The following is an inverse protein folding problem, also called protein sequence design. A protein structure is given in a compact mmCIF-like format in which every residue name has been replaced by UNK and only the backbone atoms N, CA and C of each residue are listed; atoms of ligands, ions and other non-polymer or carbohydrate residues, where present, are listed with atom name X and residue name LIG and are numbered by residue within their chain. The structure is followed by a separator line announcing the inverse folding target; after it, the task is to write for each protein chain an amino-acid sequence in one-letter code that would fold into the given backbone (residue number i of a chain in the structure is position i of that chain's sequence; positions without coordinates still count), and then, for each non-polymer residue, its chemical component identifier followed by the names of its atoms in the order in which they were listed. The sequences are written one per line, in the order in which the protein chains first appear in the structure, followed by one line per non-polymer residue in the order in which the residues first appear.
data_IF_152281474921
#
_entry.id   IF_152281474921
#
_cell.length_a   1.000
_cell.length_b   1.000
_cell.length_c   1.000
_cell.angle_alpha   90.00
_cell.angle_beta   90.00
_cell.angle_gamma   90.00
#
_symmetry.space_group_name_H-M   'P 1'
#
loop_
_entity.id
_entity.type
_entity.pdbx_description
1 polymer ?
#
# COMPACT_ATOMS: atom_id res chain seq x y z
N UNK A 1 -16.16 -24.74 -15.19
CA UNK A 1 -17.18 -23.16 -15.03
C UNK A 1 -15.55 -22.54 -14.26
N UNK A 2 -15.34 -21.57 -15.68
CA UNK A 2 -14.35 -21.04 -14.91
C UNK A 2 -15.04 -19.78 -13.94
N UNK A 3 -14.11 -19.77 -12.31
CA UNK A 3 -14.93 -18.90 -11.58
C UNK A 3 -14.75 -17.67 -11.65
N UNK A 4 -15.76 -17.21 -11.90
CA UNK A 4 -15.98 -15.48 -11.63
C UNK A 4 -14.86 -14.95 -10.96
N UNK A 5 -13.81 -14.44 -11.51
CA UNK A 5 -12.62 -13.80 -10.69
C UNK A 5 -12.82 -13.10 -9.32
N UNK A 6 -11.93 -13.20 -8.53
CA UNK A 6 -12.67 -12.51 -7.32
C UNK A 6 -12.20 -10.56 -7.68
N UNK A 7 -12.91 -9.34 -6.66
CA UNK A 7 -13.31 -8.56 -7.02
C UNK A 7 -12.00 -7.87 -7.40
N UNK A 8 -10.87 -8.37 -5.84
CA UNK A 8 -9.77 -7.68 -6.46
C UNK A 8 -8.88 -8.07 -7.41
N UNK A 9 -9.10 -9.52 -8.36
CA UNK A 9 -8.52 -9.36 -9.41
C UNK A 9 -8.90 -8.37 -10.67
N UNK A 10 -10.15 -7.99 -10.63
CA UNK A 10 -10.68 -7.29 -11.61
C UNK A 10 -10.03 -5.62 -11.20
N UNK A 11 -10.00 -5.29 -9.81
CA UNK A 11 -9.55 -3.81 -9.91
C UNK A 11 -7.83 -4.20 -10.15
N UNK A 12 -7.58 -5.07 -9.87
CA UNK A 12 -5.77 -4.88 -10.71
C UNK A 12 -5.91 -5.57 -12.42
N UNK A 13 -6.40 -5.68 -12.82
CA UNK A 13 -6.80 -5.70 -14.23
C UNK A 13 -7.12 -4.41 -15.01
N UNK A 14 -8.11 -3.79 -13.76
CA UNK A 14 -8.84 -2.41 -14.72
C UNK A 14 -7.14 -1.80 -14.63
N UNK A 15 -6.75 -1.73 -13.66
CA UNK A 15 -5.09 -1.13 -13.35
C UNK A 15 -4.02 -1.33 -14.21
N UNK A 16 -3.98 -2.36 -14.57
CA UNK A 16 -3.17 -2.98 -15.65
C UNK A 16 -3.25 -2.45 -16.95
N UNK A 17 -4.70 -2.78 -17.37
CA UNK A 17 -5.43 -2.30 -18.64
C UNK A 17 -5.04 -0.46 -18.98
N UNK A 18 -5.05 -0.15 -17.71
CA UNK A 18 -5.29 1.64 -17.76
C UNK A 18 -3.44 2.12 -17.61
N UNK A 19 -2.61 1.15 -17.18
CA UNK A 19 -1.40 1.41 -16.86
C UNK A 19 -0.83 0.85 -18.69
N UNK A 20 -0.96 0.13 -19.00
CA UNK A 20 -0.34 -0.06 -20.67
C UNK A 20 -1.90 0.70 -21.56
N UNK A 21 -2.60 1.02 -21.76
CA UNK A 21 -3.32 1.72 -22.78
C UNK A 21 -2.17 3.09 -22.64
N UNK A 22 -2.46 3.55 -24.02
CA UNK A 22 -1.87 5.09 -24.72
C UNK A 22 -2.92 5.54 -23.74
N UNK A 23 -1.88 7.17 -23.37
CA UNK A 23 -3.16 8.31 -23.52
C UNK A 23 -3.56 8.77 -24.14
N UNK A 24 -4.99 8.70 -24.57
CA UNK A 24 -6.34 9.27 -25.57
C UNK A 24 -6.76 8.14 -26.13
N UNK A 25 -6.48 6.68 -25.67
CA UNK A 25 -7.49 6.11 -26.64
C UNK A 25 -8.56 6.10 -26.51
N UNK A 26 -9.32 5.69 -26.95
CA UNK A 26 -10.80 5.56 -26.85
C UNK A 26 -11.06 4.79 -25.71
N UNK A 27 -11.77 5.12 -24.63
CA UNK A 27 -12.52 4.28 -23.30
C UNK A 27 -11.71 4.85 -22.51
N UNK A 28 -10.15 5.04 -22.37
CA UNK A 28 -9.85 4.51 -21.20
C UNK A 28 -10.18 5.75 -20.42
N UNK A 29 -10.85 7.13 -20.73
CA UNK A 29 -11.39 7.96 -19.37
C UNK A 29 -12.62 7.07 -18.70
N UNK A 30 -13.64 6.55 -19.58
CA UNK A 30 -14.39 5.57 -19.07
C UNK A 30 -14.07 4.83 -18.17
N UNK A 31 -12.86 3.97 -18.44
CA UNK A 31 -12.71 2.47 -17.44
C UNK A 31 -12.21 3.53 -16.57
N UNK A 32 -11.35 4.46 -16.17
CA UNK A 32 -10.40 5.07 -15.29
C UNK A 32 -11.82 5.61 -14.54
N UNK A 33 -13.05 6.06 -14.82
CA UNK A 33 -13.78 6.55 -14.25
C UNK A 33 -14.80 5.47 -13.42
N UNK A 34 -14.84 4.39 -14.36
CA UNK A 34 -15.63 3.31 -13.48
C UNK A 34 -14.29 2.33 -12.69
N UNK A 35 -13.35 2.63 -12.85
CA UNK A 35 -12.34 2.17 -11.60
C UNK A 35 -12.27 3.20 -10.33
N UNK A 36 -12.13 3.70 -10.48
CA UNK A 36 -12.32 5.03 -9.74
C UNK A 36 -13.78 4.99 -8.67
N UNK A 37 -15.04 4.94 -9.08
CA UNK A 37 -16.05 4.64 -8.81
C UNK A 37 -16.66 3.45 -8.06
N UNK A 38 -15.78 2.36 -8.52
CA UNK A 38 -15.95 1.26 -7.82
C UNK A 38 -15.07 1.28 -6.36
N UNK A 39 -13.90 1.76 -6.47
CA UNK A 39 -12.48 2.27 -5.57
C UNK A 39 -13.49 3.08 -4.18
N UNK A 40 -14.26 4.49 -4.65
CA UNK A 40 -14.68 5.46 -3.72
C UNK A 40 -16.13 4.52 -3.05
N UNK A 41 -16.90 3.76 -3.83
CA UNK A 41 -17.48 2.89 -3.62
C UNK A 41 -17.62 1.54 -2.63
N UNK A 42 -16.67 1.17 -2.74
CA UNK A 42 -15.98 -0.21 -1.80
C UNK A 42 -16.22 0.01 -0.28
N UNK A 43 -16.91 -0.97 0.36
CA UNK A 43 -16.75 -0.59 1.96
C UNK A 43 -15.36 -1.33 2.29
N UNK A 44 -14.17 -0.71 3.08
CA UNK A 44 -12.80 -1.99 2.81
C UNK A 44 -13.19 -2.92 4.04
N UNK A 45 -12.94 -4.50 3.57
CA UNK A 45 -13.00 -5.14 4.49
C UNK A 45 -11.91 -4.98 5.67
N UNK A 46 -11.95 -5.42 7.13
CA UNK A 46 -10.81 -5.46 7.58
C UNK A 46 -9.96 -6.73 7.26
N UNK A 47 -8.44 -5.82 7.11
CA UNK A 47 -7.03 -6.38 6.59
C UNK A 47 -6.98 -6.19 5.26
N UNK A 48 -7.99 -5.49 4.43
CA UNK A 48 -7.29 -5.42 3.18
C UNK A 48 -7.00 -3.42 3.26
N UNK A 49 -6.51 -2.88 4.31
CA UNK A 49 -6.49 -1.42 4.06
C UNK A 49 -4.98 -0.94 3.16
N UNK A 50 -4.22 -1.87 3.49
CA UNK A 50 -2.75 -1.22 2.83
C UNK A 50 -2.94 -2.38 1.04
N UNK A 51 -3.43 -3.10 0.96
CA UNK A 51 -4.57 -3.40 -0.58
C UNK A 51 -5.24 -2.48 -1.44
N UNK A 52 -6.37 -1.81 -0.34
CA UNK A 52 -6.76 -0.77 -0.53
C UNK A 52 -6.32 0.41 -1.26
N UNK A 53 -4.97 0.98 -0.02
CA UNK A 53 -4.44 2.06 -0.13
C UNK A 53 -3.59 2.19 -1.59
N UNK A 54 -2.24 0.93 -1.64
CA UNK A 54 -2.13 0.42 -2.91
C UNK A 54 -2.83 1.07 -4.39
N UNK A 55 -4.00 0.22 -4.08
CA UNK A 55 -5.03 1.05 -4.97
C UNK A 55 -5.42 1.97 -5.67
N UNK A 56 -5.61 2.73 -4.40
CA UNK A 56 -6.01 3.80 -4.32
C UNK A 56 -5.25 4.77 -4.81
N UNK A 57 -3.79 4.94 -4.23
CA UNK A 57 -2.53 5.07 -4.87
C UNK A 57 -2.04 5.47 -6.26
N UNK A 58 -2.12 3.78 -6.60
CA UNK A 58 -2.56 3.70 -7.72
C UNK A 58 -3.05 4.39 -8.69
N UNK A 59 -4.53 4.51 -9.11
CA UNK A 59 -5.51 4.99 -9.23
C UNK A 59 -5.23 6.68 -9.75
N UNK A 60 -4.89 6.87 -8.42
CA UNK A 60 -4.10 8.39 -8.38
C UNK A 60 -3.13 8.60 -9.19
N UNK A 61 -2.07 7.91 -9.70
CA UNK A 61 -0.90 8.21 -10.51
C UNK A 61 -1.62 8.32 -11.80
N UNK A 62 -2.66 7.07 -12.01
CA UNK A 62 -2.84 7.00 -13.58
C UNK A 62 -3.80 8.24 -13.89
N UNK A 63 -4.39 8.48 -13.12
CA UNK A 63 -5.74 9.71 -13.13
C UNK A 63 -4.77 11.40 -13.08
N UNK A 64 -3.64 11.04 -12.31
CA UNK A 64 -2.99 12.66 -12.47
C UNK A 64 -2.78 13.46 -13.76
N UNK A 65 -2.61 12.75 -14.83
CA UNK A 65 -1.83 13.60 -16.18
C UNK A 65 -3.09 14.02 -16.88
N UNK A 66 -4.16 13.59 -16.46
CA UNK A 66 -5.59 13.24 -17.15
C UNK A 66 -6.67 14.76 -16.77
N UNK A 67 -6.77 14.04 -14.94
CA UNK A 67 -7.60 14.71 -14.01
C UNK A 67 -7.06 14.90 -12.66
N UNK A 68 -5.93 15.60 -12.18
CA UNK A 68 -6.14 16.26 -11.39
C UNK A 68 -6.79 16.19 -10.09
N UNK A 69 -7.91 16.32 -10.21
CA UNK A 69 -9.11 16.60 -9.21
C UNK A 69 -9.24 14.94 -8.81
N UNK A 70 -9.99 14.63 -10.09
CA UNK A 70 -9.57 12.58 -10.05
C UNK A 70 -9.07 11.96 -8.70
N UNK A 71 -7.91 12.83 -9.40
CA UNK A 71 -6.31 12.32 -8.71
C UNK A 71 -6.42 12.58 -7.27
N UNK A 72 -6.80 13.56 -7.00
CA UNK A 72 -6.89 14.50 -5.71
C UNK A 72 -7.99 13.54 -4.35
N UNK A 73 -9.32 13.80 -5.15
CA UNK A 73 -9.99 12.72 -4.44
C UNK A 73 -9.86 11.46 -4.00
N UNK A 74 -8.86 10.63 -5.37
CA UNK A 74 -9.24 9.38 -4.90
C UNK A 74 -7.85 9.09 -3.58
N UNK A 75 -7.13 10.40 -3.92
CA UNK A 75 -6.01 10.28 -2.34
C UNK A 75 -6.64 10.87 -1.07
N UNK A 76 -7.38 11.86 -1.00
CA UNK A 76 -8.29 12.18 -0.16
C UNK A 76 -9.17 11.15 0.75
N UNK A 77 -9.75 10.13 -0.13
CA UNK A 77 -10.08 9.20 0.27
C UNK A 77 -9.60 8.53 0.79
N UNK A 78 -7.87 7.25 0.04
CA UNK A 78 -7.32 6.49 0.93
C UNK A 78 -6.52 7.24 1.88
N UNK A 79 -6.76 8.44 1.87
CA UNK A 79 -5.88 9.53 3.51
C UNK A 79 -6.85 9.03 4.69
N UNK A 80 -8.21 9.71 4.28
CA UNK A 80 -9.70 9.25 5.21
C UNK A 80 -9.36 7.79 5.62
N UNK A 81 -9.53 6.77 4.92
CA UNK A 81 -9.49 5.12 5.04
C UNK A 81 -8.26 5.07 6.51
N UNK A 82 -7.25 5.20 5.96
CA UNK A 82 -6.07 5.32 6.33
C UNK A 82 -6.16 5.49 8.08
N UNK A 83 -6.50 6.64 8.22
CA UNK A 83 -6.52 7.14 9.37
C UNK A 83 -7.56 7.14 10.48
N UNK A 84 -8.81 6.60 9.48
CA UNK A 84 -9.79 5.86 10.33
C UNK A 84 -9.27 4.49 10.81
N UNK A 85 -9.06 3.84 10.06
CA UNK A 85 -8.05 2.17 10.41
C UNK A 85 -7.25 2.27 11.12
N UNK A 86 -6.76 3.54 11.81
CA UNK A 86 -5.28 3.22 12.06
C UNK A 86 -4.25 2.40 11.46
N UNK A 87 -4.40 2.33 10.16
CA UNK A 87 -3.34 1.23 9.69
C UNK A 87 -2.21 1.92 8.98
N UNK A 88 -0.93 1.05 10.23
CA UNK A 88 0.55 1.72 9.84
C UNK A 88 1.31 1.56 8.43
N UNK A 89 0.67 0.13 7.74
CA UNK A 89 1.26 -0.32 6.41
C UNK A 89 0.43 0.69 5.43
N UNK A 90 -0.82 1.13 5.45
CA UNK A 90 -1.08 2.03 4.60
C UNK A 90 -0.66 3.65 5.01
N UNK A 91 -0.16 3.79 6.04
CA UNK A 91 0.27 5.52 6.73
C UNK A 91 1.77 5.34 5.83
N UNK A 92 2.54 4.10 5.60
CA UNK A 92 3.27 4.13 5.11
C UNK A 92 3.59 4.44 3.48
N UNK A 93 2.51 3.45 3.02
CA UNK A 93 2.34 3.10 1.61
C UNK A 93 1.61 4.82 1.14
N UNK A 94 0.97 5.67 1.95
CA UNK A 94 0.89 7.27 1.78
C UNK A 94 2.25 7.95 1.56
N UNK A 95 2.48 7.85 2.75
CA UNK A 95 3.92 8.94 3.40
C UNK A 95 5.11 8.70 2.12
N UNK A 96 5.11 7.61 1.48
CA UNK A 96 6.01 7.01 0.74
C UNK A 96 6.04 7.83 -1.34
N UNK A 97 4.27 7.84 -1.32
CA UNK A 97 3.61 8.94 -2.18
C UNK A 97 4.23 10.11 -2.82
N UNK A 98 5.51 10.56 -2.76
CA UNK A 98 6.39 11.60 -3.14
C UNK A 98 5.90 12.58 -4.45
N UNK A 99 5.10 11.73 -5.41
CA UNK A 99 4.68 13.14 -6.27
C UNK A 99 3.25 13.10 -6.47
N UNK A 100 2.57 12.83 -5.34
CA UNK A 100 1.24 13.08 -4.96
C UNK A 100 0.87 13.98 -3.93
N UNK A 101 2.21 14.46 -3.19
CA UNK A 101 2.12 15.02 -1.92
C UNK A 101 1.36 16.17 -1.97
N UNK A 102 1.00 16.97 -2.83
CA UNK A 102 1.05 18.24 -3.18
C UNK A 102 -0.83 18.51 -2.72
N UNK A 103 -1.38 16.69 -2.39
CA UNK A 103 -2.83 16.82 -2.40
C UNK A 103 -3.12 16.80 -0.38
N UNK A 104 -1.96 16.15 0.12
CA UNK A 104 -2.36 15.89 1.50
C UNK A 104 -1.79 16.98 2.31
N UNK A 105 -2.44 17.41 3.01
CA UNK A 105 -2.48 18.44 4.01
C UNK A 105 -1.59 18.13 5.18
N UNK A 106 -1.09 19.26 5.67
CA UNK A 106 -0.32 18.88 6.47
C UNK A 106 -0.82 17.95 8.02
N UNK A 107 -1.82 18.67 8.46
CA UNK A 107 -2.48 18.06 9.52
C UNK A 107 -3.01 16.88 9.41
N UNK A 108 -2.98 16.17 7.59
CA UNK A 108 -3.33 14.72 7.14
C UNK A 108 -1.72 14.19 7.66
N UNK A 109 -1.05 15.06 7.00
CA UNK A 109 0.51 14.11 7.17
C UNK A 109 1.25 14.02 8.70
N UNK A 110 0.87 14.86 9.39
CA UNK A 110 1.13 14.72 11.09
C UNK A 110 0.41 13.63 11.55
N UNK A 111 -1.15 13.40 11.35
CA UNK A 111 -1.76 11.90 11.29
C UNK A 111 -1.04 10.79 11.19
N UNK A 112 -0.94 10.83 9.55
CA UNK A 112 0.23 10.02 9.10
C UNK A 112 1.19 9.48 9.77
N UNK A 113 2.15 10.24 10.22
CA UNK A 113 3.35 10.22 11.00
C UNK A 113 3.42 9.45 12.22
N UNK A 114 1.90 10.27 12.89
CA UNK A 114 2.15 9.43 14.14
C UNK A 114 1.40 8.19 14.15
N UNK A 115 0.49 7.41 13.17
CA UNK A 115 -0.36 6.03 12.94
C UNK A 115 1.11 4.98 12.63
N UNK A 116 1.90 5.84 11.90
CA UNK A 116 3.59 5.06 11.76
C UNK A 116 3.96 5.02 12.61
N UNK A 117 4.12 5.99 13.27
CA UNK A 117 4.72 6.48 14.69
C UNK A 117 4.56 5.54 15.92
N UNK A 118 3.57 5.30 15.98
CA UNK A 118 2.35 4.37 16.83
C UNK A 118 2.97 2.62 16.31
N UNK A 119 2.99 2.52 15.02
CA UNK A 119 2.87 1.31 14.70
C UNK A 119 4.45 0.68 14.11
N UNK A 120 5.44 1.56 14.87
CA UNK A 120 7.14 1.63 14.45
C UNK A 120 7.37 0.91 13.09
N UNK A 121 6.52 2.12 12.38
CA UNK A 121 6.99 1.85 11.07
C UNK A 121 7.56 3.35 10.34
N UNK A 122 7.88 4.45 11.71
CA UNK A 122 8.57 5.92 11.52
C UNK A 122 9.21 6.11 12.37
N UNK A 123 10.70 6.47 12.03
CA UNK A 123 11.74 6.93 12.53
C UNK A 123 12.47 5.75 13.10
N UNK A 124 12.42 4.58 12.76
CA UNK A 124 13.44 3.63 13.00
C UNK A 124 14.62 3.67 12.68
N UNK A 125 15.60 4.57 12.98
CA UNK A 125 16.93 4.79 12.70
C UNK A 125 17.22 3.52 12.83
N UNK A 126 18.31 3.28 11.25
CA UNK A 126 19.17 1.50 11.30
C UNK A 126 20.23 1.03 12.75
N UNK A 127 20.26 2.31 13.25
CA UNK A 127 21.19 2.25 14.89
C UNK A 127 20.37 2.68 15.77
N UNK A 128 18.95 2.51 16.06
CA UNK A 128 18.15 2.28 17.06
C UNK A 128 18.63 1.18 17.71
N UNK A 129 18.61 1.43 18.49
CA UNK A 129 19.03 0.36 19.83
C UNK A 129 18.10 -0.81 20.04
N UNK A 130 17.25 -0.82 19.86
CA UNK A 130 16.08 -2.04 20.12
C UNK A 130 16.34 -2.61 18.21
N UNK A 131 16.10 -2.46 17.22
CA UNK A 131 16.53 -2.50 16.31
C UNK A 131 17.94 -3.49 16.31
N UNK A 132 18.98 -3.05 16.70
CA UNK A 132 20.09 -3.61 16.51
C UNK A 132 20.19 -4.66 17.15
N UNK A 133 18.94 -4.58 18.43
CA UNK A 133 19.04 -6.01 19.32
C UNK A 133 18.29 -6.64 18.33
N UNK A 134 17.41 -6.61 18.42
CA UNK A 134 16.25 -7.87 17.20
C UNK A 134 17.03 -8.12 16.26
N UNK A 135 17.72 -7.53 15.60
CA UNK A 135 18.13 -7.80 14.30
C UNK A 135 19.40 -8.93 14.67
N UNK A 136 19.85 -8.60 15.95
CA UNK A 136 21.39 -8.79 16.64
C UNK A 136 20.80 -10.83 16.98
N UNK A 137 19.50 -10.75 17.32
CA UNK A 137 18.92 -12.21 17.35
C UNK A 137 18.38 -13.03 16.63
N UNK A 138 18.13 -12.24 16.11
CA UNK A 138 17.75 -13.16 14.96
C UNK A 138 18.55 -13.57 13.87
N UNK A 139 19.47 -13.12 13.86
CA UNK A 139 20.78 -13.44 13.41
C UNK A 139 21.23 -14.71 13.91
N UNK A 140 21.48 -14.64 15.61
CA UNK A 140 22.01 -15.56 16.26
C UNK A 140 20.85 -16.92 16.33
N UNK A 141 19.65 -16.38 16.23
CA UNK A 141 18.69 -17.33 15.64
C UNK A 141 19.02 -18.33 14.75
N UNK A 142 18.90 -17.42 13.43
CA UNK A 142 19.53 -18.32 12.33
C UNK A 142 20.80 -18.94 12.13
N UNK A 143 21.70 -18.72 12.63
CA UNK A 143 23.13 -19.09 12.83
C UNK A 143 22.79 -20.90 13.14
N UNK A 144 21.83 -20.13 14.72
CA UNK A 144 21.59 -21.73 15.22
C UNK A 144 21.25 -23.00 14.84
N UNK A 145 19.90 -21.94 14.13
CA UNK A 145 19.25 -22.66 13.28
C UNK A 145 19.77 -23.78 11.62
N UNK A 146 20.60 -23.36 10.96
CA UNK A 146 21.61 -23.18 10.21
C UNK A 146 22.96 -24.55 10.66
N UNK A 147 23.20 -24.15 11.87
CA UNK A 147 24.58 -25.02 12.34
C UNK A 147 23.95 -26.23 12.82
N UNK A 148 22.33 -26.55 13.39
CA UNK A 148 21.64 -27.39 13.83
C UNK A 148 21.17 -28.18 12.77
N UNK A 149 20.54 -28.12 11.52
CA UNK A 149 20.34 -28.64 10.07
C UNK A 149 21.24 -29.81 10.23
N UNK A 150 22.48 -29.61 9.70
CA UNK A 150 23.30 -30.99 9.62
C UNK A 150 23.66 -32.03 10.31
N UNK A 151 22.90 -31.67 11.69
CA UNK A 151 23.40 -32.74 13.18
C UNK A 151 21.90 -33.57 12.96
N UNK A 152 20.95 -33.15 12.60
CA UNK A 152 19.55 -33.93 12.23
C UNK A 152 20.07 -34.43 11.39
N UNK A 153 20.83 -34.19 9.91
CA UNK A 153 20.78 -35.33 8.88
C UNK A 153 21.70 -36.61 8.92
N UNK A 154 22.41 -36.46 10.12
CA UNK A 154 23.66 -37.66 9.89
C UNK A 154 23.75 -38.49 11.51
N UNK A 155 22.08 -38.39 12.17
CA UNK A 155 21.94 -39.02 13.49
C UNK A 155 20.78 -40.44 12.95
N UNK A 156 20.13 -39.99 11.76
CA UNK A 156 19.32 -40.95 11.20
C UNK A 156 19.94 -42.01 10.28
#
# INVERSE_FOLDING_TARGET
TTHAGQDWERDVADCLQLMFRQPGTPGSANLLNAAVGRYLQARPEKGFISYRTRLGVTLALIAQPSDPGLAARVLQHATESVIASDDGYGARDLSGSNGLLGTITAGQREKLTAIMTASGLYGVSPNDPVITHLTSMAAEAAKVLTESLPRIASTA
#
